data_IF_251373986842
#
_entry.id   IF_251373986842
#
_cell.length_a   1.000
_cell.length_b   1.000
_cell.length_c   1.000
_cell.angle_alpha   90.00
_cell.angle_beta   90.00
_cell.angle_gamma   90.00
#
_symmetry.space_group_name_H-M   'P 1'
#
loop_
_entity.id
_entity.type
_entity.pdbx_description
1 polymer ?
#
# COMPACT_ATOMS: atom_id res chain seq x y z
N UNK A 1 17.11 32.16 -49.10
CA UNK A 1 17.01 31.30 -47.86
C UNK A 1 17.46 30.94 -46.61
N UNK A 2 17.11 31.32 -45.00
CA UNK A 2 17.89 31.18 -44.11
C UNK A 2 17.31 29.27 -43.72
N UNK A 3 18.03 28.51 -43.68
CA UNK A 3 17.48 27.24 -43.09
C UNK A 3 17.61 27.04 -41.68
N UNK A 4 16.50 26.51 -41.42
CA UNK A 4 15.89 26.23 -40.07
C UNK A 4 17.19 25.32 -39.30
N UNK A 5 17.78 25.72 -38.49
CA UNK A 5 19.16 24.61 -37.76
C UNK A 5 18.07 23.97 -36.79
N UNK A 6 17.41 22.78 -36.85
CA UNK A 6 17.00 21.78 -36.04
C UNK A 6 17.77 21.80 -34.67
N UNK A 7 17.69 22.45 -33.65
CA UNK A 7 18.00 22.21 -32.50
C UNK A 7 17.62 20.73 -32.28
N UNK A 8 19.09 19.75 -32.44
CA UNK A 8 18.64 18.52 -31.47
C UNK A 8 19.33 18.81 -29.92
N UNK A 9 18.03 18.50 -28.83
CA UNK A 9 18.01 18.35 -27.86
C UNK A 9 18.47 17.15 -27.80
N UNK A 10 19.95 16.86 -27.90
CA UNK A 10 20.62 15.86 -27.49
C UNK A 10 20.45 15.49 -25.89
N UNK A 11 19.72 14.68 -25.91
CA UNK A 11 19.29 13.19 -24.43
C UNK A 11 20.97 13.23 -23.99
N UNK A 12 21.51 14.01 -23.18
CA UNK A 12 22.84 13.52 -22.41
C UNK A 12 22.45 12.69 -21.25
N UNK A 13 23.00 11.32 -21.52
CA UNK A 13 22.68 10.28 -20.41
C UNK A 13 22.98 11.10 -19.55
N UNK A 14 22.29 10.81 -18.39
CA UNK A 14 22.49 11.20 -17.24
C UNK A 14 23.58 9.95 -16.76
N UNK A 15 24.66 10.87 -15.45
CA UNK A 15 25.92 10.25 -15.46
C UNK A 15 25.66 8.98 -14.42
N UNK A 16 26.70 7.85 -14.50
CA UNK A 16 26.11 6.51 -13.41
C UNK A 16 26.46 6.88 -12.12
N UNK A 17 26.69 7.86 -11.69
CA UNK A 17 26.10 8.64 -10.33
C UNK A 17 25.04 9.36 -10.25
N UNK A 18 24.14 9.96 -11.04
CA UNK A 18 22.77 10.23 -11.62
C UNK A 18 21.84 9.06 -11.57
N UNK A 19 22.11 8.06 -12.35
CA UNK A 19 21.55 7.17 -12.26
C UNK A 19 21.22 6.35 -11.26
N UNK A 20 22.45 6.11 -10.23
CA UNK A 20 21.89 5.16 -9.17
C UNK A 20 21.24 5.86 -8.23
N UNK A 21 21.13 7.54 -7.99
CA UNK A 21 20.65 8.02 -6.88
C UNK A 21 19.05 8.17 -7.91
N UNK A 22 18.98 8.10 -8.91
CA UNK A 22 17.24 8.21 -9.09
C UNK A 22 16.61 6.45 -8.76
N UNK A 23 17.64 5.56 -9.27
CA UNK A 23 17.07 4.68 -9.63
C UNK A 23 17.17 3.78 -8.05
N UNK A 24 17.75 4.39 -6.91
CA UNK A 24 18.15 3.31 -5.63
C UNK A 24 17.73 4.25 -4.21
N UNK A 25 18.86 5.53 -4.35
CA UNK A 25 18.59 6.30 -3.03
C UNK A 25 17.16 6.98 -3.31
N UNK A 26 16.68 7.56 -3.81
CA UNK A 26 15.14 8.28 -4.29
C UNK A 26 13.86 7.25 -3.37
N UNK A 27 13.61 5.90 -4.02
CA UNK A 27 12.57 5.08 -4.10
C UNK A 27 13.26 4.61 -2.43
N UNK A 28 14.74 4.15 -2.04
CA UNK A 28 14.83 4.10 -0.90
C UNK A 28 14.57 5.48 0.56
N UNK A 29 14.35 6.61 0.10
CA UNK A 29 13.58 7.70 0.70
C UNK A 29 12.62 8.04 0.71
N UNK A 30 11.89 7.36 -0.25
CA UNK A 30 10.52 7.46 0.02
C UNK A 30 9.65 6.28 0.79
N UNK A 31 10.64 5.07 0.46
CA UNK A 31 10.29 4.12 2.14
C UNK A 31 10.32 4.56 3.45
N UNK A 32 11.71 5.04 3.47
CA UNK A 32 11.75 5.46 4.72
C UNK A 32 11.14 6.62 5.00
N UNK A 33 10.74 7.99 4.26
CA UNK A 33 9.44 8.92 4.43
C UNK A 33 8.07 8.35 4.99
N UNK A 34 7.54 7.03 4.05
CA UNK A 34 6.55 6.32 4.63
C UNK A 34 6.37 5.77 6.16
N UNK A 35 7.97 5.03 6.28
CA UNK A 35 7.72 4.56 7.72
C UNK A 35 7.93 5.57 8.51
N UNK A 36 8.35 6.40 8.40
CA UNK A 36 8.25 7.44 9.58
C UNK A 36 7.28 8.21 9.76
N UNK A 37 6.54 8.50 8.45
CA UNK A 37 5.09 9.25 8.86
C UNK A 37 4.18 8.26 8.95
N UNK A 38 3.81 7.50 8.96
CA UNK A 38 3.17 6.82 9.08
C UNK A 38 3.36 5.97 11.18
N UNK A 39 4.73 5.76 11.49
CA UNK A 39 4.95 4.84 12.38
C UNK A 39 4.17 5.43 13.93
N UNK A 40 3.38 6.68 13.73
CA UNK A 40 2.14 6.65 14.82
C UNK A 40 0.69 6.25 14.66
N UNK A 41 0.43 5.35 13.54
CA UNK A 41 -0.67 4.97 13.09
C UNK A 41 -0.57 3.69 13.79
N UNK A 42 0.40 3.14 14.40
CA UNK A 42 0.37 1.88 14.96
C UNK A 42 -0.24 1.97 16.16
N UNK A 43 -0.01 2.66 16.55
CA UNK A 43 -0.48 3.24 17.97
C UNK A 43 -2.13 3.13 18.22
N UNK A 44 -2.55 3.47 17.27
CA UNK A 44 -4.42 3.92 16.74
C UNK A 44 -4.90 2.73 16.94
N UNK A 45 -6.54 3.48 17.62
CA UNK A 45 -7.76 2.60 16.80
C UNK A 45 -8.62 2.62 16.22
N UNK A 46 -9.04 1.33 16.38
CA UNK A 46 -10.32 1.49 15.24
C UNK A 46 -11.17 2.92 15.32
N UNK A 47 -11.64 3.55 14.23
CA UNK A 47 -12.33 4.80 14.28
C UNK A 47 -13.33 4.73 12.70
N UNK A 48 -14.22 5.19 13.16
CA UNK A 48 -15.45 5.68 12.35
C UNK A 48 -16.00 4.30 11.13
N UNK A 49 -15.64 4.04 10.10
CA UNK A 49 -16.05 2.99 9.34
C UNK A 49 -15.37 1.60 9.31
N UNK A 50 -14.06 1.60 9.88
CA UNK A 50 -13.17 0.60 10.41
C UNK A 50 -14.00 -0.66 11.59
N UNK A 51 -14.90 0.34 12.49
CA UNK A 51 -16.05 -0.81 12.74
C UNK A 51 -17.09 -1.34 12.18
N UNK A 52 -17.77 -1.25 11.08
CA UNK A 52 -18.59 -1.43 10.13
C UNK A 52 -17.45 -2.24 9.24
N UNK A 53 -16.75 -2.08 8.74
CA UNK A 53 -15.88 -2.49 7.63
C UNK A 53 -15.26 -4.12 7.68
N UNK A 54 -14.44 -3.71 9.54
CA UNK A 54 -13.75 -4.40 9.90
C UNK A 54 -13.67 -5.46 11.15
N UNK A 55 -14.05 -4.99 12.50
CA UNK A 55 -14.50 -5.15 14.01
C UNK A 55 -15.82 -5.99 13.90
N UNK A 56 -16.91 -5.35 13.47
CA UNK A 56 -17.76 -5.69 12.96
C UNK A 56 -18.70 -6.63 12.02
N UNK A 57 -17.48 -6.71 11.00
CA UNK A 57 -17.94 -7.53 9.57
C UNK A 57 -17.58 -8.97 9.61
N UNK A 58 -18.80 -9.67 10.19
CA UNK A 58 -18.76 -10.98 9.86
C UNK A 58 -18.23 -11.42 8.64
N UNK A 59 -18.77 -11.08 7.50
CA UNK A 59 -18.20 -11.61 6.20
C UNK A 59 -17.04 -11.48 5.80
N UNK A 60 -15.91 -10.50 6.59
CA UNK A 60 -14.62 -10.43 6.17
C UNK A 60 -13.79 -11.85 7.33
N UNK A 61 -14.63 -12.18 7.90
CA UNK A 61 -14.11 -13.59 8.50
C UNK A 61 -14.30 -15.08 8.26
N UNK A 62 -15.12 -15.03 6.97
CA UNK A 62 -14.71 -16.45 6.67
C UNK A 62 -14.61 -16.32 4.86
N UNK A 63 -13.55 -17.15 4.35
CA UNK A 63 -12.97 -16.84 2.91
C UNK A 63 -13.30 -18.13 2.37
N UNK A 64 -14.26 -18.88 3.04
CA UNK A 64 -15.06 -19.96 2.53
C UNK A 64 -16.18 -19.69 1.38
N UNK A 65 -16.82 -18.23 1.90
CA UNK A 65 -17.99 -17.78 1.30
C UNK A 65 -17.40 -16.94 0.38
N UNK A 66 -16.21 -16.59 -0.11
CA UNK A 66 -16.12 -15.81 -1.39
C UNK A 66 -16.91 -14.91 -2.57
N UNK A 67 -18.15 -15.48 -2.42
CA UNK A 67 -19.75 -15.22 -3.50
C UNK A 67 -20.22 -14.02 -2.60
N UNK A 68 -19.87 -14.04 -1.44
CA UNK A 68 -20.64 -12.91 -0.31
C UNK A 68 -19.84 -11.52 -0.42
N UNK A 69 -18.20 -11.88 -0.55
CA UNK A 69 -17.47 -11.09 -0.30
C UNK A 69 -17.81 -10.16 -1.92
N UNK A 70 -17.67 -10.66 -2.78
CA UNK A 70 -17.93 -10.62 -4.34
C UNK A 70 -19.21 -9.73 -4.56
N UNK A 71 -20.06 -9.90 -3.84
CA UNK A 71 -21.33 -9.43 -4.23
C UNK A 71 -21.62 -8.12 -3.45
N UNK A 72 -20.37 -7.89 -2.32
CA UNK A 72 -20.77 -6.18 -2.13
C UNK A 72 -20.34 -4.99 -2.40
N UNK A 73 -20.68 -4.06 -2.14
CA UNK A 73 -20.41 -2.31 -2.59
C UNK A 73 -18.88 -2.30 -2.86
N UNK A 74 -17.96 -3.23 -2.27
CA UNK A 74 -16.76 -2.80 -2.35
C UNK A 74 -15.59 -3.95 -2.82
N UNK A 75 -16.21 -5.27 -3.20
CA UNK A 75 -15.90 -6.34 -3.88
C UNK A 75 -13.96 -6.30 -3.55
N UNK A 76 -13.50 -5.81 -4.24
CA UNK A 76 -11.77 -5.20 -3.98
C UNK A 76 -11.60 -5.13 -2.26
N UNK A 77 -12.02 -4.54 -1.78
CA UNK A 77 -12.02 -3.91 -0.60
C UNK A 77 -12.03 -5.01 0.75
N UNK A 78 -13.36 -5.78 0.45
CA UNK A 78 -14.19 -6.70 0.99
C UNK A 78 -13.05 -8.16 1.02
N UNK A 79 -12.42 -8.45 -0.04
CA UNK A 79 -11.67 -9.37 -0.23
C UNK A 79 -10.17 -8.99 0.31
N UNK A 80 -9.88 -8.10 0.07
CA UNK A 80 -8.75 -7.48 0.73
C UNK A 80 -8.44 -7.74 2.35
N UNK A 81 -9.70 -7.10 3.09
CA UNK A 81 -9.69 -7.70 4.46
C UNK A 81 -9.97 -8.65 4.88
N UNK A 82 -10.44 -9.91 4.18
CA UNK A 82 -10.76 -11.07 4.51
C UNK A 82 -9.58 -11.65 4.41
N UNK A 83 -8.61 -11.48 3.38
CA UNK A 83 -7.27 -12.25 3.50
C UNK A 83 -6.41 -11.89 4.31
N UNK A 84 -6.57 -10.39 4.72
CA UNK A 84 -5.75 -9.51 5.95
C UNK A 84 -6.38 -10.14 7.24
N UNK A 85 -7.63 -10.61 7.11
CA UNK A 85 -8.13 -10.91 9.15
C UNK A 85 -7.32 -12.60 8.63
N UNK A 86 -7.73 -13.29 7.89
CA UNK A 86 -7.07 -14.70 7.66
C UNK A 86 -5.64 -14.97 7.96
N UNK A 87 -4.78 -14.04 7.71
CA UNK A 87 -3.58 -14.13 7.78
C UNK A 87 -2.98 -13.58 9.27
N UNK A 88 -4.13 -12.29 9.81
CA UNK A 88 -3.95 -11.87 11.02
C UNK A 88 -4.26 -13.29 12.20
N UNK A 89 -5.26 -14.07 11.50
CA UNK A 89 -5.44 -15.16 12.62
C UNK A 89 -4.70 -16.28 12.70
N UNK A 90 -3.62 -16.60 11.25
CA UNK A 90 -2.36 -17.08 12.18
C UNK A 90 -1.50 -17.09 12.22
N UNK A 91 -1.17 -15.32 12.95
CA UNK A 91 -0.76 -15.24 14.20
C UNK A 91 -1.15 -14.95 14.75
N UNK A 92 0.17 -14.99 16.48
CA UNK A 92 -1.01 -15.69 17.25
C UNK A 92 -1.80 -14.42 18.76
N UNK A 93 -2.52 -13.91 18.01
CA UNK A 93 -3.56 -12.60 18.19
C UNK A 93 -4.75 -14.05 18.51
N UNK A 94 -5.18 -13.08 20.42
CA UNK A 94 -6.26 -13.73 20.64
C UNK A 94 -7.49 -14.23 19.72
N UNK A 95 -8.22 -15.10 19.35
CA UNK A 95 -9.18 -15.70 18.44
C UNK A 95 -10.58 -14.55 18.44
N UNK A 96 -10.49 -14.10 17.70
CA UNK A 96 -12.08 -13.05 17.91
C UNK A 96 -11.51 -11.76 17.88
N UNK A 97 -10.56 -11.21 18.03
CA UNK A 97 -9.59 -9.63 18.01
C UNK A 97 -9.06 -9.01 16.89
N UNK A 98 -9.81 -8.76 15.96
CA UNK A 98 -9.31 -8.57 14.35
C UNK A 98 -7.60 -7.46 15.18
N UNK A 99 -6.53 -8.00 14.73
CA UNK A 99 -5.20 -7.65 14.95
C UNK A 99 -4.97 -6.30 14.06
N UNK A 100 -5.23 -5.39 14.78
CA UNK A 100 -4.51 -3.74 14.78
C UNK A 100 -3.28 -3.83 13.73
N UNK A 101 -2.25 -4.35 14.42
CA UNK A 101 -1.36 -4.29 14.08
C UNK A 101 -1.05 -4.36 12.23
N UNK A 102 -1.79 -6.08 12.00
CA UNK A 102 -1.87 -6.27 10.84
C UNK A 102 -1.94 -5.40 10.10
N UNK A 103 -3.27 -4.79 10.14
CA UNK A 103 -4.33 -3.69 9.56
C UNK A 103 -3.24 -2.70 8.82
N UNK A 104 -2.64 -2.36 10.06
CA UNK A 104 -1.92 -1.09 9.78
C UNK A 104 -0.74 -1.30 9.18
N UNK A 105 -0.16 -2.31 9.34
CA UNK A 105 0.68 -2.63 8.31
C UNK A 105 0.82 -2.93 7.13
N UNK A 106 -0.29 -4.13 7.11
CA UNK A 106 -0.94 -4.05 5.29
C UNK A 106 -1.43 -2.47 4.80
N UNK A 107 -2.01 -1.49 5.30
CA UNK A 107 -1.94 -0.26 4.87
C UNK A 107 -0.84 0.47 4.43
N UNK A 108 -0.22 0.39 5.09
CA UNK A 108 1.23 0.97 5.00
C UNK A 108 2.32 0.27 3.95
N UNK A 109 1.82 -1.04 3.77
CA UNK A 109 2.95 -1.35 2.60
C UNK A 109 1.42 -1.15 1.08
N UNK A 110 0.57 -1.37 1.37
CA UNK A 110 -0.02 -0.74 0.30
C UNK A 110 0.36 1.17 -0.47
N UNK A 111 0.46 1.68 0.66
CA UNK A 111 0.62 3.42 0.50
C UNK A 111 2.29 3.23 -0.11
N UNK A 112 3.35 2.08 0.70
CA UNK A 112 4.39 2.47 0.25
C UNK A 112 4.85 1.81 -1.36
N UNK A 113 3.98 0.74 -1.74
CA UNK A 113 3.81 0.37 -3.07
C UNK A 113 3.16 1.32 -3.88
N UNK A 114 2.01 1.97 -3.64
CA UNK A 114 1.71 2.85 -4.55
C UNK A 114 2.54 3.99 -4.78
N UNK A 115 3.18 4.75 -3.75
CA UNK A 115 3.86 5.85 -3.67
C UNK A 115 5.19 5.24 -4.54
N UNK A 116 6.00 3.88 -4.84
CA UNK A 116 6.73 3.19 -5.81
C UNK A 116 6.40 3.57 -6.59
N UNK A 117 5.25 2.86 -6.92
CA UNK A 117 4.59 2.85 -8.71
C UNK A 117 4.38 4.02 -8.93
N UNK A 118 3.80 4.98 -8.27
CA UNK A 118 4.11 6.42 -8.88
C UNK A 118 5.25 7.19 -9.46
N UNK A 119 6.32 6.70 -8.20
CA UNK A 119 7.72 6.95 -8.63
C UNK A 119 8.19 6.71 -9.87
N UNK A 120 7.52 5.29 -10.34
CA UNK A 120 8.40 4.57 -11.66
C UNK A 120 9.05 3.41 -11.26
N UNK A 121 9.38 2.73 -9.87
CA UNK A 121 9.86 1.28 -9.62
C UNK A 121 9.13 0.15 -10.32
#
# INVERSE_FOLDING_TARGET
>A
MPTRRAVSHSQEPLQPRGRFVVAVVLPVLVVAAGIVGYRNSFDGVFLLDDHRSIANNERIRDLGAVGTLLSGRRPVLDLSLAVNHALGELEVSPPGRADLGGYHAFNLLVHLLAALTLYGV
#
